data_IF_006185572221
#
_entry.id   IF_006185572221
#
_cell.length_a   1.000
_cell.length_b   1.000
_cell.length_c   1.000
_cell.angle_alpha   90.00
_cell.angle_beta   90.00
_cell.angle_gamma   90.00
#
_symmetry.space_group_name_H-M   'P 1'
#
loop_
_entity.id
_entity.type
_entity.pdbx_description
1 polymer ?
#
# COMPACT_ATOMS: atom_id res chain seq x y z
N UNK A 1 -6.26 -7.52 3.35
CA UNK A 1 -4.80 -8.36 3.91
C UNK A 1 -5.07 -9.27 4.93
N UNK A 2 -4.70 -10.13 4.91
CA UNK A 2 -4.65 -11.48 5.74
C UNK A 2 -3.51 -11.73 6.82
N UNK A 3 -2.29 -11.06 6.14
CA UNK A 3 -1.12 -11.08 6.87
C UNK A 3 -0.83 -10.45 8.23
N UNK A 4 -1.18 -8.72 8.35
CA UNK A 4 -1.06 -8.54 9.31
C UNK A 4 -2.13 -8.38 10.49
N UNK A 5 -2.93 -9.60 10.23
CA UNK A 5 -3.64 -10.11 11.69
C UNK A 5 -2.90 -11.55 11.74
N UNK A 6 -2.58 -11.88 11.69
CA UNK A 6 -2.18 -13.57 12.08
C UNK A 6 -0.63 -13.76 12.61
N UNK A 7 -0.39 -12.67 12.60
CA UNK A 7 1.46 -12.53 13.05
C UNK A 7 1.54 -12.39 14.91
N UNK A 8 1.54 -13.42 15.11
CA UNK A 8 2.07 -13.50 16.54
C UNK A 8 3.58 -13.51 16.56
N UNK A 9 4.21 -13.84 17.44
CA UNK A 9 5.91 -13.55 17.62
C UNK A 9 6.61 -14.29 17.11
N UNK A 10 6.70 -14.79 16.71
CA UNK A 10 6.85 -16.10 15.41
C UNK A 10 8.36 -15.23 14.61
N UNK A 11 9.23 -15.94 15.10
CA UNK A 11 10.66 -15.82 14.63
C UNK A 11 10.62 -15.03 12.89
N UNK A 12 10.45 -13.67 12.57
CA UNK A 12 10.95 -14.03 11.04
C UNK A 12 12.42 -14.25 10.85
N UNK A 13 12.20 -15.53 10.02
CA UNK A 13 13.71 -16.00 9.76
C UNK A 13 13.66 -15.54 7.85
N UNK A 14 14.88 -14.35 8.72
CA UNK A 14 15.59 -13.91 7.61
C UNK A 14 15.88 -15.27 7.19
N UNK A 15 16.16 -15.64 5.51
CA UNK A 15 17.03 -15.80 4.73
C UNK A 15 16.10 -15.78 3.41
N UNK A 16 16.15 -14.55 2.81
CA UNK A 16 15.37 -14.48 1.18
C UNK A 16 14.97 -13.08 1.13
N UNK A 17 15.96 -12.10 1.44
CA UNK A 17 15.44 -10.72 0.45
C UNK A 17 16.33 -10.53 -0.91
N UNK A 18 15.91 -10.94 -1.88
CA UNK A 18 16.40 -10.59 -3.07
C UNK A 18 16.20 -9.03 -3.86
N UNK A 19 15.82 -8.48 -2.43
CA UNK A 19 15.73 -7.04 -3.09
C UNK A 19 14.47 -6.71 -3.64
N UNK A 20 13.66 -7.51 -4.08
CA UNK A 20 12.14 -7.46 -4.56
C UNK A 20 11.28 -8.16 -3.58
N UNK A 21 11.18 -9.56 -3.10
CA UNK A 21 10.67 -10.13 -2.66
C UNK A 21 11.27 -10.57 -0.93
N UNK A 22 10.25 -10.80 0.31
CA UNK A 22 10.79 -11.04 1.22
C UNK A 22 9.97 -12.31 1.60
N UNK A 23 10.72 -13.52 2.21
CA UNK A 23 10.51 -14.78 3.09
C UNK A 23 9.94 -14.30 4.27
N UNK A 24 8.63 -14.36 4.81
CA UNK A 24 8.57 -14.64 6.31
C UNK A 24 7.83 -15.77 6.73
N UNK A 25 8.34 -16.37 7.96
CA UNK A 25 7.60 -17.62 8.27
C UNK A 25 6.01 -16.61 9.54
N UNK A 26 5.19 -17.02 8.97
CA UNK A 26 3.59 -16.81 9.98
C UNK A 26 3.18 -17.39 10.22
N UNK A 27 3.21 -17.82 12.31
CA UNK A 27 2.41 -19.09 12.20
C UNK A 27 1.53 -18.73 12.04
N UNK A 28 0.23 -19.85 11.38
CA UNK A 28 -1.12 -19.95 11.88
C UNK A 28 -1.68 -20.77 12.83
N UNK A 29 -1.87 -20.55 13.70
CA UNK A 29 -2.66 -21.13 15.38
C UNK A 29 -1.45 -21.67 15.67
N UNK A 30 -2.10 -21.97 16.92
CA UNK A 30 -1.64 -22.49 18.33
C UNK A 30 -0.52 -23.15 17.90
N UNK A 31 -0.47 -23.95 16.53
CA UNK A 31 0.29 -25.49 17.00
C UNK A 31 1.12 -25.60 15.18
N UNK A 32 0.83 -24.38 14.33
CA UNK A 32 1.59 -24.37 12.85
C UNK A 32 2.18 -23.64 12.53
N UNK A 33 3.27 -23.40 12.15
CA UNK A 33 4.11 -22.92 11.62
C UNK A 33 3.98 -23.13 10.45
N UNK A 34 3.71 -21.99 9.16
CA UNK A 34 3.89 -22.52 7.93
C UNK A 34 4.74 -20.76 7.11
N UNK A 35 5.82 -21.27 6.15
CA UNK A 35 6.50 -20.60 5.63
C UNK A 35 5.33 -19.84 4.60
N UNK A 36 5.08 -18.08 4.72
CA UNK A 36 4.43 -17.46 3.93
C UNK A 36 5.45 -16.28 2.94
N UNK A 37 5.37 -16.48 1.68
CA UNK A 37 5.90 -15.76 0.73
C UNK A 37 5.28 -14.25 1.06
N UNK A 38 5.82 -12.92 1.78
CA UNK A 38 5.65 -11.30 1.63
C UNK A 38 5.15 -11.51 -0.25
N UNK A 39 3.98 -11.07 -0.25
CA UNK A 39 3.86 -10.57 -1.67
C UNK A 39 4.55 -8.93 -1.84
N UNK A 40 5.19 -9.11 -2.84
CA UNK A 40 5.62 -7.33 -3.27
C UNK A 40 5.91 -7.28 -4.81
N UNK A 41 5.82 -6.48 -5.86
CA UNK A 41 5.22 -5.42 -4.80
C UNK A 41 3.54 -5.74 -5.07
N UNK A 42 2.96 -5.03 -4.45
CA UNK A 42 1.38 -4.96 -3.82
C UNK A 42 0.39 -4.16 -4.71
N UNK A 43 -0.45 -3.97 -5.28
CA UNK A 43 -1.67 -3.24 -5.81
C UNK A 43 -2.35 -2.67 -5.19
N UNK A 44 -2.72 -1.16 -4.48
CA UNK A 44 -3.44 -0.81 -3.31
C UNK A 44 -4.10 0.13 -4.09
N UNK A 45 -5.58 0.71 -3.20
CA UNK A 45 -6.21 1.68 -3.84
C UNK A 45 -6.60 3.05 -2.78
N UNK A 46 -5.31 3.66 -1.92
CA UNK A 46 -5.31 4.41 -0.99
C UNK A 46 -6.54 5.55 -0.83
N UNK A 47 -6.59 5.96 0.44
CA UNK A 47 -7.77 7.32 -0.28
C UNK A 47 -6.71 8.39 0.27
N UNK A 48 -6.26 8.87 -0.40
CA UNK A 48 -5.27 10.05 -0.20
C UNK A 48 -5.58 11.46 -0.92
N UNK A 49 -6.95 11.99 -1.51
CA UNK A 49 -7.39 12.58 -2.39
C UNK A 49 -8.73 13.10 -1.77
N UNK A 50 -9.84 13.68 -2.88
CA UNK A 50 -11.34 13.57 -2.47
C UNK A 50 -11.94 12.49 -2.61
N UNK A 51 -12.38 12.19 -1.80
CA UNK A 51 -13.75 11.27 -1.50
C UNK A 51 -14.47 10.56 -2.72
N UNK A 52 -15.02 11.64 -3.43
CA UNK A 52 -15.38 12.15 -4.77
C UNK A 52 -15.10 11.35 -6.04
N UNK A 53 -13.80 11.34 -5.61
CA UNK A 53 -12.81 10.89 -7.77
C UNK A 53 -12.47 9.52 -6.65
N UNK A 54 -12.14 8.74 -7.76
CA UNK A 54 -12.10 7.37 -7.69
C UNK A 54 -10.54 7.18 -7.50
N UNK A 55 -9.84 6.85 -6.54
CA UNK A 55 -8.50 6.67 -6.22
C UNK A 55 -7.38 6.01 -7.22
N UNK A 56 -6.49 6.32 -7.84
CA UNK A 56 -5.92 5.58 -8.53
C UNK A 56 -5.14 4.80 -7.93
N UNK A 57 -4.64 3.47 -8.43
CA UNK A 57 -3.81 2.16 -7.70
C UNK A 57 -3.09 2.98 -8.12
N UNK A 58 -1.81 2.46 -6.64
CA UNK A 58 -0.19 2.58 -6.83
C UNK A 58 0.17 1.66 -6.35
N UNK A 59 1.63 0.92 -6.89
CA UNK A 59 2.21 -0.13 -6.11
C UNK A 59 2.86 0.53 -4.93
N UNK A 60 2.87 -0.82 -3.81
CA UNK A 60 3.82 -0.56 -2.49
C UNK A 60 4.58 -1.78 -2.89
N UNK A 61 5.89 -1.59 -2.15
CA UNK A 61 6.41 -2.68 -1.47
C UNK A 61 5.96 -2.89 0.51
N UNK A 62 5.74 -4.54 0.58
CA UNK A 62 5.40 -4.76 2.10
C UNK A 62 6.82 -4.79 2.49
N UNK A 63 7.49 -4.51 3.65
CA UNK A 63 8.18 -5.16 4.10
C UNK A 63 8.17 -4.87 5.68
N UNK A 64 8.73 -6.08 6.06
CA UNK A 64 8.00 -6.64 8.14
C UNK A 64 9.96 -6.60 8.74
N UNK A 65 10.03 -6.51 9.40
CA UNK A 65 11.02 -6.50 10.16
C UNK A 65 11.03 -6.78 11.81
N UNK A 66 12.17 -7.86 12.53
CA UNK A 66 11.89 -7.87 14.11
C UNK A 66 12.78 -6.91 14.55
N UNK A 67 12.37 -6.24 15.44
CA UNK A 67 13.09 -4.88 16.26
C UNK A 67 13.13 -6.29 17.74
N UNK A 68 14.39 -5.91 18.59
CA UNK A 68 14.84 -6.46 19.62
C UNK A 68 14.01 -6.36 20.91
N UNK A 69 13.76 -4.92 20.52
CA UNK A 69 12.48 -4.16 21.61
C UNK A 69 11.37 -4.03 21.31
N UNK A 70 11.09 -3.66 20.09
CA UNK A 70 9.80 -3.19 19.62
C UNK A 70 8.79 -4.62 18.68
N UNK A 71 9.39 -5.57 18.60
CA UNK A 71 8.70 -6.84 18.34
C UNK A 71 8.93 -6.39 16.62
N UNK A 72 7.42 -7.51 16.40
CA UNK A 72 7.55 -7.30 14.58
C UNK A 72 6.77 -6.08 14.46
N UNK A 73 7.50 -5.36 12.87
CA UNK A 73 7.62 -4.28 12.44
C UNK A 73 7.00 -4.48 11.07
N UNK A 74 6.01 -3.58 11.13
CA UNK A 74 5.47 -3.54 9.12
C UNK A 74 5.52 -2.27 8.30
N UNK A 75 6.20 -2.29 7.37
CA UNK A 75 5.71 -1.03 6.59
C UNK A 75 5.22 -1.39 4.93
N UNK A 76 4.79 -0.15 4.45
CA UNK A 76 4.27 -0.25 3.27
C UNK A 76 5.65 0.99 2.85
N UNK A 77 6.17 0.90 1.57
CA UNK A 77 6.71 2.03 0.77
C UNK A 77 6.22 2.01 -0.42
N UNK A 78 6.06 3.76 -1.00
CA UNK A 78 5.76 3.51 -2.02
C UNK A 78 6.49 3.57 -3.10
N UNK A 79 5.80 2.72 -4.41
CA UNK A 79 6.79 2.23 -5.21
C UNK A 79 6.29 2.19 -7.29
N UNK A 80 5.46 3.31 -7.19
CA UNK A 80 5.13 4.13 -8.47
C UNK A 80 5.57 4.76 -8.83
N UNK A 81 6.84 5.78 -8.27
CA UNK A 81 7.74 6.53 -8.64
C UNK A 81 6.65 8.00 -8.80
N UNK A 82 5.64 7.91 -7.40
CA UNK A 82 4.59 8.94 -7.66
C UNK A 82 4.15 9.30 -9.01
N UNK A 83 3.69 8.16 -9.92
CA UNK A 83 2.93 8.02 -10.89
C UNK A 83 1.37 8.42 -10.21
N UNK A 84 0.94 8.16 -9.41
CA UNK A 84 -0.34 7.99 -8.81
C UNK A 84 -0.81 9.77 -8.50
N UNK A 85 0.11 10.73 -8.63
CA UNK A 85 -0.17 11.78 -7.96
C UNK A 85 -1.11 12.69 -9.11
N UNK A 86 0.23 12.41 -11.09
CA UNK A 86 -0.58 12.85 -11.67
C UNK A 86 -1.67 12.36 -12.10
N UNK A 87 -2.35 10.52 -12.12
CA UNK A 87 -3.29 10.39 -12.19
C UNK A 87 -4.40 10.95 -11.38
N UNK A 88 -4.15 11.19 -10.15
CA UNK A 88 -5.07 11.89 -9.22
C UNK A 88 -5.48 13.44 -9.74
N UNK A 89 -4.63 14.06 -9.82
CA UNK A 89 -4.63 15.52 -10.49
C UNK A 89 -5.48 15.34 -11.89
N UNK A 90 -5.50 14.96 -12.74
CA UNK A 90 -6.17 14.41 -13.89
C UNK A 90 -7.55 13.76 -12.89
N UNK A 91 -8.20 12.88 -12.38
CA UNK A 91 -8.79 12.18 -11.48
C UNK A 91 -9.91 13.71 -11.00
N UNK A 92 -9.65 14.67 -10.40
CA UNK A 92 -9.71 15.30 -9.68
C UNK A 92 -10.03 17.03 -11.22
N UNK A 93 -9.27 16.84 -11.93
CA UNK A 93 -9.46 17.96 -12.81
C UNK A 93 -11.10 17.53 -14.05
N UNK A 94 -10.60 16.40 -14.10
CA UNK A 94 -11.90 15.71 -15.12
C UNK A 94 -13.55 15.97 -13.94
N UNK A 95 -13.80 15.93 -12.79
CA UNK A 95 -14.78 15.74 -11.92
C UNK A 95 -14.66 16.91 -11.83
N UNK A 96 -13.73 18.01 -11.49
CA UNK A 96 -14.68 19.35 -11.20
C UNK A 96 -14.89 20.47 -12.34
N UNK A 97 -14.14 19.49 -13.12
CA UNK A 97 -14.75 20.36 -14.85
C UNK A 97 -16.47 19.72 -15.13
N UNK A 98 -16.63 18.60 -14.83
CA UNK A 98 -17.71 18.10 -14.79
C UNK A 98 -18.90 18.78 -13.99
N UNK A 99 -18.52 18.96 -12.43
CA UNK A 99 -18.99 19.13 -11.51
C UNK A 99 -19.34 20.82 -11.94
N UNK A 100 -18.63 21.65 -12.17
CA UNK A 100 -18.51 23.24 -12.35
C UNK A 100 -18.94 23.59 -13.69
N UNK A 101 -19.00 22.62 -14.51
CA UNK A 101 -19.25 22.97 -16.24
C UNK A 101 -20.35 24.03 -16.35
N UNK A 102 -21.29 24.19 -15.43
CA UNK A 102 -22.71 25.28 -15.52
C UNK A 102 -22.48 26.38 -14.37
N UNK A 103 -21.29 26.68 -14.13
CA UNK A 103 -21.43 27.80 -13.09
C UNK A 103 -19.97 28.78 -13.23
N UNK A 104 -20.30 29.76 -13.68
CA UNK A 104 -19.61 30.89 -14.03
C UNK A 104 -18.60 31.61 -13.39
N UNK A 105 -17.60 31.64 -13.31
CA UNK A 105 -16.42 32.50 -12.44
C UNK A 105 -15.48 31.73 -12.06
N UNK A 106 -15.48 30.24 -12.17
CA UNK A 106 -14.56 29.52 -12.23
C UNK A 106 -13.16 28.84 -13.26
N UNK A 107 -12.03 29.29 -13.03
CA UNK A 107 -11.24 28.82 -13.87
C UNK A 107 -10.36 27.49 -13.05
N UNK A 108 -10.77 26.06 -13.93
CA UNK A 108 -9.39 25.06 -13.34
C UNK A 108 -8.34 24.94 -14.13
N UNK A 109 -7.49 24.88 -13.16
CA UNK A 109 -5.58 24.68 -13.45
C UNK A 109 -5.43 23.57 -13.08
N UNK A 110 -4.53 23.26 -14.30
CA UNK A 110 -3.63 22.07 -13.95
C UNK A 110 -2.02 22.38 -13.22
#
# INVERSE_FOLDING_TARGET
MKFAGTVENGTIASYGDDGVTQKATVKTGVASKSDAVIPSPVKLKPYRTFTEVEQPESSFIFRMKEDKYEGIQCALFEADGGAWKLHAMENIQEYLEEQLDNLPGFTIIS
#
